data_IF_560472544507
#
_entry.id   IF_560472544507
#
_cell.length_a   1.000
_cell.length_b   1.000
_cell.length_c   1.000
_cell.angle_alpha   90.00
_cell.angle_beta   90.00
_cell.angle_gamma   90.00
#
_symmetry.space_group_name_H-M   'P 1'
#
loop_
_entity.id
_entity.type
_entity.pdbx_description
1 polymer ?
#
# COMPACT_ATOMS: atom_id res chain seq x y z
N UNK A 1 -42.50 -18.48 -9.58
CA UNK A 1 -42.50 -19.63 -10.45
C UNK A 1 -41.76 -20.91 -9.86
N UNK A 2 -42.18 -22.39 -9.78
CA UNK A 2 -41.52 -23.38 -9.52
C UNK A 2 -41.07 -23.53 -10.78
N UNK A 3 -39.40 -23.89 -10.29
CA UNK A 3 -39.02 -24.38 -11.43
C UNK A 3 -39.11 -25.81 -11.44
N UNK A 4 -39.06 -26.79 -12.23
CA UNK A 4 -38.99 -27.85 -13.04
C UNK A 4 -37.74 -28.39 -12.39
N UNK A 5 -37.76 -29.92 -12.44
CA UNK A 5 -36.20 -30.86 -11.67
C UNK A 5 -35.12 -30.27 -13.24
N UNK A 6 -35.00 -30.10 -14.78
CA UNK A 6 -34.17 -29.55 -15.62
C UNK A 6 -33.63 -28.31 -14.97
N UNK A 7 -35.00 -27.57 -15.11
CA UNK A 7 -34.14 -25.82 -14.36
C UNK A 7 -33.87 -25.69 -13.31
N UNK A 8 -33.97 -26.48 -12.18
CA UNK A 8 -33.16 -26.40 -10.71
C UNK A 8 -31.44 -26.42 -11.16
N UNK A 9 -31.42 -28.15 -12.07
CA UNK A 9 -29.82 -28.27 -12.27
C UNK A 9 -29.26 -26.96 -13.26
N UNK A 10 -30.11 -26.87 -13.98
CA UNK A 10 -29.16 -25.70 -14.85
C UNK A 10 -28.67 -24.43 -13.66
N UNK A 11 -29.85 -23.80 -13.10
CA UNK A 11 -29.42 -22.57 -11.78
C UNK A 11 -28.39 -23.06 -10.90
N UNK A 12 -28.40 -24.61 -10.10
CA UNK A 12 -27.15 -24.74 -9.91
C UNK A 12 -25.75 -24.52 -10.34
N UNK A 13 -25.73 -25.11 -11.36
CA UNK A 13 -24.44 -25.58 -12.37
C UNK A 13 -24.26 -23.70 -12.20
N UNK A 14 -25.38 -23.15 -13.02
CA UNK A 14 -24.47 -21.69 -12.77
C UNK A 14 -24.67 -20.48 -11.83
N UNK A 15 -24.98 -20.71 -10.77
CA UNK A 15 -24.95 -20.51 -9.48
C UNK A 15 -23.46 -21.13 -8.81
N UNK A 16 -22.57 -22.17 -9.31
CA UNK A 16 -21.46 -22.86 -9.11
C UNK A 16 -20.93 -21.82 -9.62
N UNK A 17 -20.93 -21.60 -11.24
CA UNK A 17 -19.83 -21.21 -12.22
C UNK A 17 -19.80 -19.22 -11.73
N UNK A 18 -21.06 -19.13 -11.28
CA UNK A 18 -20.94 -17.67 -11.43
C UNK A 18 -20.82 -17.08 -9.51
N UNK A 19 -20.99 -17.61 -8.86
CA UNK A 19 -20.16 -17.46 -7.24
C UNK A 19 -18.90 -17.63 -7.63
N UNK A 20 -17.92 -18.04 -8.06
CA UNK A 20 -16.85 -18.24 -8.03
C UNK A 20 -16.24 -16.59 -9.01
N UNK A 21 -16.93 -16.04 -9.84
CA UNK A 21 -16.64 -15.01 -10.57
C UNK A 21 -17.21 -13.68 -9.34
N UNK A 22 -17.87 -14.25 -8.20
CA UNK A 22 -18.11 -12.83 -7.03
C UNK A 22 -19.16 -12.08 -7.74
N UNK A 23 -20.36 -12.74 -8.25
CA UNK A 23 -21.07 -12.23 -8.75
C UNK A 23 -22.23 -12.37 -7.39
N UNK A 24 -23.08 -10.69 -7.26
CA UNK A 24 -23.63 -10.75 -6.54
C UNK A 24 -25.30 -10.97 -6.93
N UNK A 25 -26.37 -10.99 -5.65
CA UNK A 25 -27.58 -12.10 -5.78
C UNK A 25 -28.60 -11.09 -7.05
N UNK A 26 -28.44 -10.03 -7.43
CA UNK A 26 -28.92 -9.36 -8.55
C UNK A 26 -28.31 -9.48 -9.92
N UNK A 27 -27.12 -9.22 -10.03
CA UNK A 27 -26.25 -9.69 -11.31
C UNK A 27 -27.06 -11.16 -11.71
N UNK A 28 -26.93 -11.99 -10.69
CA UNK A 28 -27.26 -13.54 -11.07
C UNK A 28 -28.52 -13.29 -11.65
N UNK A 29 -29.62 -13.00 -10.60
CA UNK A 29 -30.91 -12.41 -11.75
C UNK A 29 -30.97 -12.12 -13.54
N UNK A 30 -30.24 -11.16 -13.14
CA UNK A 30 -30.23 -10.55 -14.62
C UNK A 30 -29.68 -11.53 -15.70
N UNK A 31 -28.09 -12.30 -15.25
CA UNK A 31 -27.68 -13.19 -15.91
C UNK A 31 -28.62 -14.61 -16.62
N UNK A 32 -29.46 -14.82 -15.31
CA UNK A 32 -30.01 -16.20 -15.90
C UNK A 32 -31.43 -15.64 -16.71
N UNK A 33 -31.60 -14.59 -16.51
CA UNK A 33 -32.47 -13.63 -17.62
C UNK A 33 -32.48 -13.98 -19.11
N UNK A 34 -31.26 -13.22 -19.16
CA UNK A 34 -30.22 -12.91 -20.55
C UNK A 34 -29.97 -14.15 -20.92
N UNK A 35 -29.16 -15.24 -20.29
CA UNK A 35 -28.38 -16.45 -20.88
C UNK A 35 -29.56 -17.44 -20.93
N UNK A 36 -30.82 -17.59 -20.18
CA UNK A 36 -31.53 -19.15 -20.17
C UNK A 36 -33.28 -18.76 -20.24
N UNK A 37 -33.40 -17.54 -20.20
CA UNK A 37 -34.73 -17.00 -19.93
C UNK A 37 -35.29 -17.59 -18.72
N UNK A 38 -34.99 -17.43 -17.78
CA UNK A 38 -35.73 -17.50 -16.53
C UNK A 38 -35.86 -16.86 -15.54
N UNK A 39 -36.51 -16.42 -14.86
CA UNK A 39 -36.57 -15.55 -13.70
C UNK A 39 -36.85 -16.18 -12.79
N UNK A 40 -36.07 -15.80 -11.81
CA UNK A 40 -36.15 -15.60 -10.27
C UNK A 40 -36.42 -14.99 -9.14
N UNK A 41 -37.01 -15.13 -8.73
CA UNK A 41 -36.70 -14.08 -7.23
C UNK A 41 -35.64 -14.29 -6.61
N UNK A 42 -35.43 -12.80 -5.94
CA UNK A 42 -34.24 -12.41 -5.55
C UNK A 42 -33.93 -13.48 -4.56
N UNK A 43 -34.82 -13.80 -4.00
CA UNK A 43 -35.10 -15.31 -2.90
C UNK A 43 -34.59 -16.47 -2.97
N UNK A 44 -34.95 -16.79 -4.08
CA UNK A 44 -34.56 -18.03 -4.81
C UNK A 44 -33.22 -18.21 -5.23
N UNK A 45 -32.94 -16.88 -5.94
CA UNK A 45 -31.63 -16.52 -6.48
C UNK A 45 -30.69 -16.65 -5.56
N UNK A 46 -30.65 -15.97 -4.08
CA UNK A 46 -29.90 -15.69 -2.87
C UNK A 46 -29.58 -17.05 -2.35
N UNK A 47 -30.99 -18.22 -2.37
CA UNK A 47 -30.74 -19.71 -2.00
C UNK A 47 -29.84 -20.40 -2.82
N UNK A 48 -29.75 -20.39 -4.09
CA UNK A 48 -28.97 -20.90 -4.84
C UNK A 48 -27.30 -20.85 -4.95
N UNK A 49 -27.15 -19.42 -4.60
CA UNK A 49 -26.03 -18.88 -4.33
C UNK A 49 -25.35 -19.31 -3.57
N UNK A 50 -26.49 -19.34 -1.63
CA UNK A 50 -25.69 -19.64 -0.77
C UNK A 50 -25.35 -20.93 -0.91
N UNK A 51 -26.25 -22.09 -1.59
CA UNK A 51 -25.86 -23.05 -1.80
C UNK A 51 -24.60 -23.67 -2.50
N UNK A 52 -24.34 -22.98 -3.74
CA UNK A 52 -23.06 -22.58 -4.32
C UNK A 52 -21.86 -22.07 -3.12
N UNK A 53 -21.98 -21.29 -2.43
CA UNK A 53 -20.89 -21.49 -1.59
C UNK A 53 -20.61 -22.41 -0.73
N UNK A 54 -21.92 -23.18 -0.15
CA UNK A 54 -21.75 -24.62 0.78
C UNK A 54 -21.11 -25.31 -0.04
N UNK A 55 -21.04 -25.72 -1.36
CA UNK A 55 -20.19 -26.75 -1.76
C UNK A 55 -19.02 -25.90 -2.68
N UNK A 56 -18.60 -25.09 -2.96
CA UNK A 56 -17.35 -24.56 -2.92
C UNK A 56 -16.74 -24.87 -1.21
N UNK A 57 -17.01 -24.61 -0.57
CA UNK A 57 -16.06 -24.71 0.74
C UNK A 57 -16.26 -26.37 1.21
N UNK A 58 -17.41 -26.50 0.83
CA UNK A 58 -17.15 -28.55 1.05
C UNK A 58 -15.98 -28.93 0.24
N UNK A 59 -15.93 -28.35 -1.44
CA UNK A 59 -15.09 -29.16 -2.12
C UNK A 59 -13.69 -28.47 -1.86
N UNK A 60 -12.94 -27.32 -1.20
CA UNK A 60 -12.17 -26.71 -0.98
C UNK A 60 -11.37 -27.72 0.66
N UNK A 61 -12.62 -27.77 1.35
CA UNK A 61 -12.24 -28.68 2.75
C UNK A 61 -11.76 -30.36 2.23
N UNK A 62 -12.31 -30.63 1.07
CA UNK A 62 -11.40 -31.72 0.74
C UNK A 62 -10.41 -31.90 0.44
N UNK A 63 -9.90 -31.20 -0.59
CA UNK A 63 -8.74 -30.59 -1.18
C UNK A 63 -7.50 -30.62 -0.48
N UNK A 64 -8.08 -29.61 0.63
CA UNK A 64 -6.95 -29.24 1.68
C UNK A 64 -6.46 -30.30 2.78
N UNK A 65 -7.44 -31.47 2.82
CA UNK A 65 -7.66 -32.66 3.50
C UNK A 65 -6.53 -33.15 2.39
N UNK A 66 -6.85 -33.62 1.28
CA UNK A 66 -5.85 -34.38 0.19
C UNK A 66 -4.68 -34.13 0.64
N UNK A 67 -4.19 -32.46 0.33
CA UNK A 67 -3.31 -31.64 0.11
C UNK A 67 -2.18 -32.43 1.60
N UNK A 68 -3.21 -32.20 2.99
CA UNK A 68 -2.37 -32.22 4.10
C UNK A 68 -1.98 -33.81 4.25
N UNK A 69 -2.55 -34.70 3.48
CA UNK A 69 -2.48 -36.64 3.31
C UNK A 69 -1.30 -36.95 2.84
N UNK A 70 -1.24 -35.49 1.64
CA UNK A 70 0.06 -35.97 0.77
C UNK A 70 1.33 -35.55 1.04
N UNK A 71 1.02 -33.93 1.88
CA UNK A 71 2.23 -33.71 2.65
C UNK A 71 3.05 -34.71 3.59
N UNK A 72 2.11 -35.01 4.78
CA UNK A 72 1.92 -35.60 6.16
C UNK A 72 3.18 -37.10 4.89
N UNK A 73 2.15 -37.80 3.92
CA UNK A 73 3.51 -38.81 3.37
C UNK A 73 4.78 -38.51 2.99
N UNK A 74 4.81 -37.01 2.76
CA UNK A 74 6.39 -36.82 1.85
C UNK A 74 7.31 -35.89 3.37
N UNK A 75 6.99 -36.36 4.40
CA UNK A 75 7.86 -36.17 5.83
C UNK A 75 7.38 -34.70 5.93
N UNK A 76 6.69 -33.38 5.40
CA UNK A 76 6.56 -32.10 5.26
C UNK A 76 5.12 -31.61 6.16
N UNK A 77 5.92 -31.45 7.75
CA UNK A 77 5.11 -30.94 8.96
C UNK A 77 4.23 -29.68 8.75
N UNK A 78 3.54 -29.25 8.91
CA UNK A 78 2.66 -27.96 9.09
C UNK A 78 3.98 -26.86 9.27
N UNK A 79 4.88 -27.31 10.34
CA UNK A 79 6.07 -26.05 10.85
C UNK A 79 7.04 -26.12 9.43
N UNK A 80 7.51 -26.64 8.94
CA UNK A 80 8.14 -26.67 7.25
C UNK A 80 7.41 -26.11 6.23
N UNK A 81 5.91 -26.22 6.28
CA UNK A 81 5.49 -25.62 5.21
C UNK A 81 5.18 -24.14 5.55
N UNK A 82 4.58 -24.01 6.96
CA UNK A 82 5.13 -22.10 7.31
C UNK A 82 6.47 -21.53 6.97
N UNK A 83 7.36 -22.51 7.21
CA UNK A 83 8.83 -22.00 6.88
C UNK A 83 9.06 -21.98 4.92
N UNK A 84 8.51 -22.92 4.53
CA UNK A 84 8.86 -23.12 2.98
C UNK A 84 8.21 -21.94 2.24
N UNK A 85 6.56 -21.70 2.64
CA UNK A 85 6.11 -21.00 2.12
C UNK A 85 5.94 -19.54 2.86
N UNK A 86 6.61 -18.93 4.16
CA UNK A 86 6.53 -18.15 5.06
C UNK A 86 5.14 -17.39 4.49
N UNK A 87 4.40 -18.52 4.89
CA UNK A 87 2.72 -17.66 4.61
C UNK A 87 2.62 -16.83 5.99
N UNK A 88 2.81 -15.72 5.46
CA UNK A 88 2.67 -14.32 6.50
C UNK A 88 0.83 -14.30 6.48
N UNK A 89 0.92 -14.73 6.88
CA UNK A 89 -0.70 -15.09 8.00
C UNK A 89 -0.63 -13.38 7.67
N UNK A 90 -2.33 -12.81 7.34
CA UNK A 90 -2.19 -11.53 7.55
C UNK A 90 -2.09 -11.16 9.24
N UNK A 91 -0.70 -10.85 9.47
CA UNK A 91 -0.43 -10.75 11.18
C UNK A 91 -0.92 -9.35 10.94
N UNK A 92 -1.57 -8.85 12.22
CA UNK A 92 -1.75 -7.48 12.79
C UNK A 92 -0.86 -6.72 12.70
N UNK A 93 -0.93 -5.35 11.98
CA UNK A 93 0.07 -4.46 11.35
C UNK A 93 1.19 -4.73 12.40
N UNK A 94 2.48 -5.09 11.44
CA UNK A 94 3.96 -5.39 12.29
C UNK A 94 4.35 -4.11 12.63
N UNK A 95 4.45 -3.82 14.08
CA UNK A 95 4.50 -2.43 14.84
C UNK A 95 6.17 -2.66 14.88
N UNK A 96 6.76 -2.25 14.01
CA UNK A 96 8.16 -1.85 14.56
C UNK A 96 8.56 -0.42 15.43
N UNK A 97 9.72 -1.10 16.50
CA UNK A 97 9.99 -0.35 17.61
C UNK A 97 11.41 -0.47 17.52
N UNK A 98 12.01 0.89 16.87
CA UNK A 98 13.30 1.08 17.36
C UNK A 98 13.53 2.16 18.03
N UNK A 99 14.83 2.19 18.73
CA UNK A 99 16.01 3.13 19.76
C UNK A 99 16.51 3.73 18.54
N UNK A 100 16.21 5.09 18.42
CA UNK A 100 17.47 6.00 17.60
C UNK A 100 17.93 7.05 18.12
N UNK A 101 19.14 7.09 18.44
CA UNK A 101 20.25 8.81 19.43
C UNK A 101 19.65 8.75 20.42
N UNK A 102 19.83 9.86 20.56
CA UNK A 102 19.22 9.95 22.06
C UNK A 102 17.38 10.23 22.48
N UNK A 103 17.21 9.67 23.74
CA UNK A 103 16.29 9.81 23.82
C UNK A 103 14.84 11.04 24.08
N UNK A 104 15.90 12.19 23.82
CA UNK A 104 15.33 13.54 24.31
C UNK A 104 14.77 14.28 22.90
N UNK A 105 15.37 13.82 21.55
CA UNK A 105 15.13 14.44 20.29
C UNK A 105 15.07 13.36 19.03
N UNK A 106 14.40 13.47 18.47
CA UNK A 106 14.45 12.36 16.92
C UNK A 106 14.17 13.79 16.18
N UNK A 107 14.88 13.32 14.87
CA UNK A 107 14.81 14.10 13.27
C UNK A 107 14.45 12.86 12.75
N UNK A 108 13.60 13.05 12.34
CA UNK A 108 12.58 12.70 10.81
C UNK A 108 12.57 13.45 9.80
N UNK A 109 12.98 12.88 8.55
CA UNK A 109 12.87 13.11 7.80
C UNK A 109 11.64 12.29 6.66
N UNK A 110 10.73 13.32 5.95
CA UNK A 110 9.80 12.45 4.90
C UNK A 110 9.93 12.65 3.81
N UNK A 111 9.89 11.31 2.79
CA UNK A 111 10.08 11.18 1.82
C UNK A 111 9.11 10.16 1.13
N UNK A 112 8.83 10.70 -0.14
CA UNK A 112 7.45 9.78 -0.91
C UNK A 112 7.32 10.13 -2.62
N UNK A 113 6.97 9.28 -3.34
CA UNK A 113 6.38 9.39 -4.53
C UNK A 113 8.04 9.60 -5.01
N UNK A 114 8.79 8.84 -4.92
CA UNK A 114 9.98 9.01 -5.83
C UNK A 114 9.56 8.19 -7.06
N UNK A 115 8.91 7.27 -7.41
CA UNK A 115 8.65 6.80 -9.05
C UNK A 115 9.86 6.76 -9.56
N UNK A 116 10.91 6.22 -9.01
CA UNK A 116 11.97 5.66 -9.62
C UNK A 116 11.62 4.87 -10.93
N UNK A 117 12.04 5.14 -12.31
CA UNK A 117 12.18 4.21 -13.30
C UNK A 117 11.33 5.45 -14.29
N UNK A 118 10.65 6.52 -13.67
CA UNK A 118 9.87 7.44 -14.59
C UNK A 118 11.20 8.24 -14.99
N UNK A 119 11.10 9.07 -16.33
CA UNK A 119 11.84 9.63 -16.73
C UNK A 119 12.22 11.19 -16.41
N UNK A 120 10.88 11.70 -15.42
CA UNK A 120 10.41 12.95 -14.57
C UNK A 120 10.69 12.56 -13.29
N UNK A 121 11.46 11.68 -12.75
CA UNK A 121 11.57 11.30 -11.57
C UNK A 121 12.73 12.49 -11.27
N UNK A 122 12.83 12.88 -10.17
CA UNK A 122 13.42 14.21 -9.52
C UNK A 122 15.15 13.74 -8.70
N UNK A 123 15.53 12.47 -9.39
CA UNK A 123 16.68 11.76 -8.78
C UNK A 123 17.40 12.61 -8.24
N UNK A 124 18.03 14.04 -8.76
CA UNK A 124 19.35 14.88 -8.52
C UNK A 124 18.84 15.80 -7.46
N UNK A 125 17.51 16.12 -7.39
CA UNK A 125 17.00 17.00 -6.38
C UNK A 125 16.92 15.57 -5.04
N UNK A 126 16.54 14.57 -5.01
CA UNK A 126 16.26 13.65 -4.24
C UNK A 126 17.43 13.35 -3.46
N UNK A 127 18.69 12.95 -4.33
CA UNK A 127 20.33 13.13 -3.97
C UNK A 127 20.72 14.28 -3.32
N UNK A 128 20.31 15.62 -3.68
CA UNK A 128 20.65 16.67 -3.07
C UNK A 128 19.72 16.78 -1.77
N UNK A 129 18.66 16.54 -1.61
CA UNK A 129 18.17 16.35 -0.11
C UNK A 129 18.74 15.68 0.71
N UNK A 130 19.21 14.31 0.25
CA UNK A 130 20.18 13.11 1.29
C UNK A 130 21.48 14.00 1.68
N UNK A 131 21.98 14.83 1.05
CA UNK A 131 23.40 15.62 1.34
C UNK A 131 22.97 16.54 2.33
N UNK A 132 21.69 17.37 2.22
CA UNK A 132 21.23 18.41 3.38
C UNK A 132 20.59 17.41 4.29
N UNK A 133 20.11 16.16 4.04
CA UNK A 133 19.94 15.41 5.31
C UNK A 133 21.29 15.19 6.33
N UNK A 134 22.12 14.54 5.87
CA UNK A 134 23.30 14.40 6.45
C UNK A 134 24.07 15.83 7.00
N UNK A 135 23.86 16.48 6.44
CA UNK A 135 24.41 17.47 7.40
C UNK A 135 23.31 18.36 8.44
N UNK A 136 22.14 18.16 8.43
CA UNK A 136 21.22 18.18 9.20
C UNK A 136 21.21 16.90 10.61
N UNK A 137 22.16 15.72 10.50
CA UNK A 137 22.33 15.00 11.62
C UNK A 137 20.90 14.28 11.88
N UNK A 138 20.13 13.82 10.33
CA UNK A 138 18.83 12.97 10.42
C UNK A 138 19.30 12.02 10.71
N UNK A 139 18.58 11.12 11.27
CA UNK A 139 18.78 9.75 11.91
C UNK A 139 18.04 8.61 11.91
N UNK A 140 16.78 8.89 10.67
CA UNK A 140 15.62 8.37 10.19
C UNK A 140 14.88 8.86 8.95
N UNK A 141 14.50 8.66 8.02
CA UNK A 141 14.18 8.47 7.08
C UNK A 141 12.19 7.43 6.54
N UNK A 142 11.48 8.31 6.48
CA UNK A 142 10.01 7.28 6.36
C UNK A 142 9.79 7.65 5.00
N UNK A 143 9.60 6.80 4.19
CA UNK A 143 8.74 6.77 2.23
C UNK A 143 7.81 6.66 2.50
N UNK A 144 6.36 7.31 2.10
CA UNK A 144 5.29 7.06 2.24
C UNK A 144 4.56 6.02 0.89
N UNK A 145 5.54 5.53 0.57
CA UNK A 145 5.33 4.71 -1.33
C UNK A 145 5.59 5.49 -2.57
N UNK A 146 5.02 4.16 -3.44
CA UNK A 146 5.38 4.48 -5.00
C UNK A 146 6.92 5.30 -4.85
N UNK A 147 7.57 4.02 -4.35
CA UNK A 147 9.30 4.19 -4.41
C UNK A 147 9.62 4.08 -6.05
N UNK A 148 8.85 3.32 -6.57
CA UNK A 148 9.27 3.15 -7.97
C UNK A 148 7.51 3.45 -9.14
N UNK A 149 8.21 3.52 -10.53
CA UNK A 149 6.88 4.03 -11.08
C UNK A 149 5.93 3.04 -11.68
N UNK A 150 6.34 1.94 -11.73
CA UNK A 150 5.84 0.87 -12.46
C UNK A 150 4.42 0.64 -13.12
N UNK A 151 4.52 0.40 -14.56
CA UNK A 151 3.05 0.50 -14.73
C UNK A 151 3.00 -0.26 -16.02
N UNK A 152 2.75 -1.67 -16.07
CA UNK A 152 2.19 -2.37 -17.26
C UNK A 152 0.59 -1.88 -17.03
N UNK A 153 0.18 -1.11 -17.96
CA UNK A 153 -1.62 -1.24 -18.00
C UNK A 153 -2.33 -0.28 -17.46
N UNK A 154 -2.18 0.14 -16.44
CA UNK A 154 -3.11 1.28 -15.61
C UNK A 154 -3.38 2.45 -16.82
N UNK A 155 -2.63 2.71 -17.39
CA UNK A 155 -2.69 3.64 -18.00
C UNK A 155 -1.68 3.86 -19.31
N UNK A 156 -2.22 2.87 -20.69
CA UNK A 156 -1.26 2.73 -22.00
C UNK A 156 -0.83 4.00 -22.11
N UNK A 157 -0.80 5.18 -22.37
CA UNK A 157 -0.49 6.53 -22.46
C UNK A 157 0.63 7.13 -21.47
N UNK A 158 1.40 6.23 -20.53
CA UNK A 158 2.19 6.70 -19.94
C UNK A 158 3.45 5.74 -19.67
N UNK A 159 3.69 4.91 -20.62
CA UNK A 159 4.41 4.05 -20.92
C UNK A 159 5.40 4.70 -21.37
N UNK A 160 5.31 5.90 -22.31
CA UNK A 160 6.56 6.66 -23.44
C UNK A 160 7.21 7.72 -22.29
N UNK A 161 6.36 7.83 -20.91
CA UNK A 161 7.59 8.49 -19.39
C UNK A 161 8.31 7.53 -18.62
N UNK A 162 8.07 6.03 -18.67
CA UNK A 162 9.11 5.42 -18.35
C UNK A 162 10.33 5.40 -18.92
N UNK A 163 11.60 5.33 -17.75
CA UNK A 163 12.94 5.62 -18.21
C UNK A 163 13.14 4.00 -18.30
N UNK A 164 13.24 3.14 -17.28
CA UNK A 164 12.68 1.49 -17.03
C UNK A 164 11.18 0.95 -17.38
N UNK A 165 11.04 0.13 -18.45
CA UNK A 165 9.62 -0.41 -18.71
C UNK A 165 9.51 -1.68 -17.45
N UNK A 166 10.44 -2.32 -17.30
CA UNK A 166 10.36 -3.31 -16.71
C UNK A 166 10.13 -3.27 -14.87
N UNK A 167 9.35 -4.01 -14.41
CA UNK A 167 9.39 -4.05 -12.86
C UNK A 167 10.68 -4.32 -12.43
N UNK A 168 11.74 -5.23 -12.62
CA UNK A 168 12.52 -5.62 -12.34
C UNK A 168 14.22 -4.77 -12.10
N UNK A 169 13.79 -4.31 -13.13
CA UNK A 169 14.96 -2.92 -14.11
C UNK A 169 14.88 -1.05 -12.67
N UNK A 170 13.68 -1.52 -12.79
CA UNK A 170 13.22 -0.59 -11.28
C UNK A 170 13.45 -0.94 -10.17
N UNK A 171 13.51 -2.02 -9.51
CA UNK A 171 13.87 -2.83 -8.35
C UNK A 171 15.73 -2.25 -9.02
N UNK A 172 16.16 -2.54 -9.25
CA UNK A 172 17.55 -2.46 -10.06
C UNK A 172 18.08 -0.70 -9.67
N UNK A 173 17.22 -0.21 -10.37
CA UNK A 173 17.35 1.50 -10.08
C UNK A 173 17.42 1.95 -8.66
N UNK A 174 16.09 1.36 -7.71
CA UNK A 174 16.06 1.80 -6.15
C UNK A 174 17.28 1.39 -5.82
N UNK A 175 17.95 0.14 -5.81
CA UNK A 175 18.85 -0.61 -5.62
C UNK A 175 20.41 0.09 -5.83
N UNK A 176 20.69 0.75 -6.83
CA UNK A 176 21.38 1.46 -7.33
C UNK A 176 21.34 2.93 -6.75
N UNK A 177 19.91 3.61 -7.51
CA UNK A 177 20.18 5.14 -7.33
C UNK A 177 19.82 5.72 -6.54
N UNK A 178 18.93 5.31 -5.73
CA UNK A 178 18.08 5.53 -4.30
C UNK A 178 19.04 5.94 -3.05
N UNK A 179 19.18 7.07 -2.81
CA UNK A 179 20.40 7.54 -1.71
C UNK A 179 20.46 7.02 -0.43
N UNK A 180 21.55 7.09 0.07
CA UNK A 180 21.85 5.85 1.33
C UNK A 180 22.57 6.97 2.02
N UNK A 181 22.09 7.25 3.33
CA UNK A 181 23.52 7.71 4.64
C UNK A 181 23.54 6.86 5.59
N UNK A 182 25.07 6.25 5.97
CA UNK A 182 25.42 5.41 7.01
C UNK A 182 24.51 5.79 8.48
N UNK A 183 24.56 4.59 9.07
CA UNK A 183 23.67 4.77 10.32
C UNK A 183 22.12 5.45 10.04
N UNK A 184 21.59 5.53 9.12
CA UNK A 184 20.12 5.62 8.70
C UNK A 184 19.74 4.82 7.73
N UNK A 185 18.59 4.53 8.71
CA UNK A 185 17.52 3.46 8.23
C UNK A 185 15.98 4.20 7.48
N UNK A 186 16.02 4.04 6.58
CA UNK A 186 14.79 4.55 5.44
C UNK A 186 13.60 3.83 5.67
N UNK A 187 12.42 3.56 6.15
CA UNK A 187 11.11 2.94 6.68
C UNK A 187 10.14 3.73 5.51
N UNK A 188 10.17 2.16 4.72
CA UNK A 188 8.72 2.22 3.57
C UNK A 188 7.86 1.51 3.33
N UNK A 189 6.54 1.92 3.02
CA UNK A 189 5.23 1.09 2.72
C UNK A 189 5.84 1.47 1.07
N UNK A 190 4.46 0.37 0.77
CA UNK A 190 4.43 0.61 -0.85
C UNK A 190 3.43 1.39 -1.24
N UNK A 191 3.72 2.13 -2.40
CA UNK A 191 2.42 2.48 -2.91
C UNK A 191 1.64 1.67 -3.84
N UNK A 192 0.60 2.74 -4.84
CA UNK A 192 -0.27 2.04 -5.73
C UNK A 192 0.70 1.40 -7.26
N UNK A 193 1.90 2.27 -7.19
CA UNK A 193 2.16 2.02 -8.37
C UNK A 193 3.63 0.99 -8.52
N UNK A 194 4.12 0.88 -6.74
CA UNK A 194 5.09 -0.39 -6.59
C UNK A 194 4.33 -1.76 -6.08
N UNK A 195 2.81 -1.85 -6.03
CA UNK A 195 1.32 -2.92 -5.69
C UNK A 195 1.15 -3.48 -6.89
N UNK A 196 1.47 -2.72 -7.99
CA UNK A 196 0.90 -3.22 -9.43
C UNK A 196 1.87 -4.24 -10.00
N UNK A 197 3.23 -4.03 -9.62
CA UNK A 197 3.92 -4.95 -9.43
C UNK A 197 3.67 -6.74 -9.11
N UNK A 198 3.08 -7.02 -7.84
CA UNK A 198 2.71 -8.33 -7.64
C UNK A 198 1.59 -8.34 -7.88
N UNK A 199 0.38 -7.32 -8.22
CA UNK A 199 -0.82 -7.88 -8.83
C UNK A 199 -1.21 -8.17 -10.42
N UNK A 200 0.14 -7.32 -11.32
CA UNK A 200 -0.20 -7.52 -12.67
C UNK A 200 1.52 -8.80 -12.99
N UNK A 201 2.13 -9.08 -12.26
CA UNK A 201 3.21 -9.54 -12.78
C UNK A 201 3.72 -10.66 -11.59
N UNK A 202 2.97 -10.99 -10.47
CA UNK A 202 3.43 -11.53 -9.50
C UNK A 202 4.73 -11.47 -8.74
N UNK A 203 5.23 -9.91 -8.82
CA UNK A 203 6.70 -9.69 -8.64
C UNK A 203 6.83 -8.69 -7.13
N UNK A 204 6.82 -9.41 -6.08
CA UNK A 204 6.96 -8.34 -4.96
C UNK A 204 8.11 -7.67 -4.77
N UNK A 205 8.31 -6.57 -5.29
CA UNK A 205 9.24 -5.71 -4.93
C UNK A 205 10.05 -5.46 -3.48
N UNK A 206 9.10 -5.30 -2.69
CA UNK A 206 9.30 -5.08 -1.36
C UNK A 206 10.57 -6.14 -1.07
N UNK A 207 10.22 -7.51 -1.52
CA UNK A 207 11.03 -8.79 -0.97
C UNK A 207 12.19 -8.10 -1.61
N UNK A 208 12.27 -7.78 -3.01
CA UNK A 208 13.77 -8.20 -3.59
C UNK A 208 14.69 -6.60 -2.99
N UNK A 209 13.69 -5.48 -2.69
CA UNK A 209 14.42 -4.22 -2.39
C UNK A 209 14.89 -4.76 -0.88
N UNK A 210 14.20 -5.13 0.06
CA UNK A 210 14.85 -5.75 1.59
C UNK A 210 15.86 -6.73 1.31
N UNK A 211 15.92 -7.61 0.15
CA UNK A 211 17.21 -8.70 0.49
C UNK A 211 18.64 -7.94 -0.21
N UNK A 212 18.51 -6.91 -1.08
CA UNK A 212 19.47 -5.87 -1.68
C UNK A 212 20.00 -4.82 -0.56
N UNK A 213 19.20 -4.49 -0.29
CA UNK A 213 19.37 -2.81 0.74
C UNK A 213 19.09 -2.99 1.76
N UNK A 214 20.13 -3.12 3.24
CA UNK A 214 19.86 -3.57 4.34
C UNK A 214 19.23 -2.14 4.79
N UNK A 215 19.28 -0.64 4.48
CA UNK A 215 18.98 0.37 4.95
C UNK A 215 17.54 0.72 4.45
N UNK A 216 17.02 0.04 3.79
CA UNK A 216 15.72 -0.11 3.46
C UNK A 216 14.64 -0.79 3.89
N UNK A 217 13.78 -0.47 4.90
CA UNK A 217 13.46 -1.03 6.02
C UNK A 217 11.68 -1.06 5.33
N UNK A 218 11.51 -2.70 4.79
CA UNK A 218 10.06 -2.68 4.69
C UNK A 218 8.91 -2.29 5.51
N UNK A 219 7.88 -1.81 5.68
CA UNK A 219 7.37 -1.53 7.12
C UNK A 219 5.84 -2.55 6.66
N UNK A 220 4.99 -2.20 5.65
CA UNK A 220 3.58 -3.14 5.50
C UNK A 220 3.16 -2.38 3.74
N UNK A 221 2.21 -2.86 3.07
CA UNK A 221 1.64 -2.80 2.10
C UNK A 221 1.30 -1.48 1.44
N UNK A 222 0.56 -0.61 2.22
CA UNK A 222 -0.52 0.19 2.26
C UNK A 222 -0.68 1.67 3.25
N UNK A 223 -0.36 0.65 4.56
CA UNK A 223 0.20 1.63 5.67
C UNK A 223 0.94 0.78 6.83
N UNK A 224 1.50 1.66 7.61
CA UNK A 224 2.39 1.03 8.58
C UNK A 224 2.65 2.11 9.89
N UNK A 225 2.42 1.00 10.59
CA UNK A 225 2.95 2.07 11.73
C UNK A 225 4.29 1.45 12.66
N UNK A 226 5.05 2.58 12.48
CA UNK A 226 6.07 2.55 13.52
C UNK A 226 6.41 3.38 14.62
N UNK A 227 7.14 2.98 15.56
CA UNK A 227 7.32 3.62 17.07
C UNK A 227 9.14 3.85 17.23
N UNK A 228 9.11 5.28 16.83
CA UNK A 228 10.67 5.40 17.18
C UNK A 228 11.20 6.02 18.31
N UNK A 229 11.32 5.56 19.57
CA UNK A 229 11.42 5.44 20.87
C UNK A 229 10.34 6.13 21.33
N UNK A 230 9.83 7.12 21.50
CA UNK A 230 8.30 7.45 21.99
C UNK A 230 7.39 7.60 21.39
N UNK A 231 7.71 7.90 20.22
CA UNK A 231 6.95 8.44 18.87
C UNK A 231 6.42 7.81 17.76
N UNK A 232 4.99 7.53 17.88
CA UNK A 232 4.36 6.70 17.45
C UNK A 232 4.04 7.58 15.79
N UNK A 233 4.83 6.73 14.61
CA UNK A 233 4.52 7.98 13.43
C UNK A 233 3.86 6.52 12.22
N UNK A 234 2.71 6.69 12.00
CA UNK A 234 2.32 6.27 11.11
C UNK A 234 1.89 6.70 9.82
N UNK A 235 2.42 5.87 8.47
CA UNK A 235 2.61 5.90 7.41
C UNK A 235 1.36 5.28 6.67
N UNK A 236 0.60 6.25 5.45
CA UNK A 236 -0.47 5.62 4.79
C UNK A 236 0.14 6.23 3.65
N UNK A 237 -0.41 5.37 2.51
CA UNK A 237 -0.41 5.58 0.87
C UNK A 237 -2.20 5.25 0.36
N UNK A 238 -2.41 5.92 0.10
CA UNK A 238 -4.08 5.79 -0.48
C UNK A 238 -4.27 5.95 -1.83
N UNK A 239 -4.76 5.07 -2.53
CA UNK A 239 -5.16 4.71 -3.76
C UNK A 239 -6.94 4.62 -3.98
N UNK A 240 -7.13 6.38 -3.92
CA UNK A 240 -8.53 7.09 -4.47
C UNK A 240 -8.49 8.34 -5.24
N UNK A 241 -9.88 9.00 -5.72
CA UNK A 241 -10.18 9.60 -6.03
C UNK A 241 -10.11 11.36 -5.40
N UNK A 242 -9.61 12.12 -6.15
CA UNK A 242 -9.28 13.46 -5.96
C UNK A 242 -10.29 14.10 -4.91
N UNK A 243 -10.38 14.66 -3.63
CA UNK A 243 -11.59 15.85 -3.27
C UNK A 243 -11.47 17.00 -3.39
N UNK A 244 -12.30 17.66 -2.84
CA UNK A 244 -11.63 19.07 -3.60
C UNK A 244 -10.85 19.83 -2.31
N UNK A 245 -11.32 19.69 -1.58
CA UNK A 245 -9.77 20.05 -0.38
C UNK A 245 -9.19 18.66 -0.05
N UNK A 246 -7.61 19.37 -0.30
CA UNK A 246 -7.04 18.35 -0.35
C UNK A 246 -6.55 17.60 1.65
N UNK A 247 -7.19 18.81 2.31
CA UNK A 247 -7.40 18.24 3.44
C UNK A 247 -7.99 17.18 4.27
N UNK A 248 -9.55 17.18 3.30
CA UNK A 248 -10.99 16.75 3.52
C UNK A 248 -10.35 15.21 3.57
N UNK A 249 -9.69 14.40 2.95
CA UNK A 249 -9.40 12.78 3.43
C UNK A 249 -8.35 12.57 4.64
N UNK A 250 -7.43 13.29 4.82
CA UNK A 250 -6.83 13.58 5.77
C UNK A 250 -7.68 13.73 7.18
N UNK A 251 -8.49 14.63 7.24
CA UNK A 251 -9.31 14.89 8.30
C UNK A 251 -9.73 13.59 8.49
N UNK A 252 -10.55 12.73 7.71
CA UNK A 252 -11.58 12.18 7.33
C UNK A 252 -10.81 10.62 8.07
N UNK A 253 -9.48 10.42 8.07
CA UNK A 253 -8.53 9.41 8.73
C UNK A 253 -8.56 9.55 10.10
N UNK A 254 -8.03 10.73 10.10
CA UNK A 254 -8.19 11.19 11.77
C UNK A 254 -8.67 11.08 12.62
N UNK A 255 -10.32 11.31 12.20
CA UNK A 255 -11.76 10.83 12.93
C UNK A 255 -11.88 9.75 13.40
N UNK A 256 -11.05 8.62 12.32
CA UNK A 256 -11.55 7.13 12.64
C UNK A 256 -10.49 6.59 13.86
N UNK A 257 -10.02 7.00 14.04
CA UNK A 257 -9.07 7.19 15.55
C UNK A 257 -9.75 7.43 16.76
N UNK A 258 -9.49 6.42 17.54
CA UNK A 258 -9.96 6.28 19.20
C UNK A 258 -8.65 7.68 20.18
N UNK A 259 -8.84 7.99 20.66
CA UNK A 259 -8.10 8.48 21.61
C UNK A 259 -6.69 8.12 21.90
N UNK A 260 -6.78 7.07 22.46
CA UNK A 260 -5.71 5.84 23.28
C UNK A 260 -5.21 5.33 21.82
N UNK A 261 -5.35 5.53 20.56
CA UNK A 261 -4.93 4.62 19.47
C UNK A 261 -4.18 5.63 18.04
N UNK A 262 -4.23 6.92 18.72
CA UNK A 262 -3.92 8.10 18.05
C UNK A 262 -2.25 8.03 18.00
N UNK A 263 -2.03 8.18 16.49
CA UNK A 263 -0.45 8.38 16.57
C UNK A 263 -0.01 9.77 15.86
N UNK A 264 1.41 10.30 16.95
CA UNK A 264 1.89 11.46 17.10
C UNK A 264 2.07 12.13 15.84
N UNK A 265 2.81 11.33 14.49
CA UNK A 265 2.97 12.05 13.18
C UNK A 265 2.18 10.73 12.57
N UNK A 266 1.21 11.82 11.38
CA UNK A 266 0.75 11.15 10.51
C UNK A 266 0.97 11.70 8.93
N UNK A 267 1.23 10.27 7.84
CA UNK A 267 1.57 10.63 7.01
C UNK A 267 0.82 10.38 6.12
N UNK A 268 0.03 11.21 5.30
CA UNK A 268 -1.07 10.69 3.94
C UNK A 268 0.19 10.69 2.98
N UNK A 269 -0.07 10.09 1.95
CA UNK A 269 0.25 10.23 0.69
C UNK A 269 -0.27 9.80 -0.65
N UNK A 270 -0.30 10.39 -1.57
CA UNK A 270 -1.06 10.15 -3.06
C UNK A 270 -0.87 11.44 -3.78
N UNK A 271 -1.28 12.48 -3.40
CA UNK A 271 -2.02 13.66 -3.97
C UNK A 271 -0.61 14.49 -4.57
N UNK A 272 0.09 14.31 -4.60
CA UNK A 272 1.41 15.59 -4.82
C UNK A 272 1.21 16.71 -4.36
N UNK A 273 0.57 16.54 -3.77
CA UNK A 273 0.69 18.47 -2.70
C UNK A 273 1.52 18.33 -1.52
N UNK A 274 2.02 19.26 -0.95
CA UNK A 274 2.03 19.76 -0.28
C UNK A 274 1.20 20.26 1.06
N UNK A 275 0.69 19.73 2.29
CA UNK A 275 0.54 20.10 3.42
C UNK A 275 0.85 19.58 4.87
N UNK A 276 0.88 20.52 5.77
CA UNK A 276 0.65 20.63 7.20
C UNK A 276 -0.18 20.95 7.81
N UNK A 277 -0.35 20.20 8.83
CA UNK A 277 -1.93 20.51 9.69
C UNK A 277 -2.01 19.84 11.11
N UNK A 278 -2.21 20.70 12.16
CA UNK A 278 -2.49 19.84 13.25
C UNK A 278 -3.84 19.59 13.56
N UNK A 279 -4.32 18.36 13.49
CA UNK A 279 -5.89 17.83 13.53
C UNK A 279 -6.17 17.11 15.49
N UNK A 280 -6.95 17.08 15.80
CA UNK A 280 -7.22 16.27 17.36
C UNK A 280 -5.87 16.22 18.07
N UNK A 281 -4.90 16.93 17.91
CA UNK A 281 -3.18 16.48 18.44
C UNK A 281 -2.25 15.62 17.67
N UNK A 282 -2.78 15.21 16.26
CA UNK A 282 -2.05 14.35 15.45
C UNK A 282 -1.45 15.50 14.99
N UNK A 283 0.02 15.74 14.47
CA UNK A 283 0.85 16.17 13.50
C UNK A 283 0.67 15.81 12.04
N UNK A 284 -0.10 16.05 11.04
CA UNK A 284 -0.14 15.63 9.72
C UNK A 284 0.29 16.09 8.74
N UNK A 285 0.87 15.36 7.81
CA UNK A 285 1.92 15.83 6.48
C UNK A 285 0.89 15.15 5.57
N UNK A 286 0.69 15.85 4.01
CA UNK A 286 1.44 15.25 2.79
C UNK A 286 2.76 16.05 2.43
N UNK A 287 3.85 15.20 2.10
CA UNK A 287 4.48 15.46 1.63
C UNK A 287 4.59 15.46 0.17
N UNK A 288 5.82 16.34 -0.53
CA UNK A 288 5.35 16.33 -1.71
C UNK A 288 6.25 15.48 -2.87
N UNK A 289 5.65 15.41 -4.26
CA UNK A 289 6.32 14.13 -5.25
C UNK A 289 7.81 14.91 -5.22
N UNK A 290 8.78 13.25 -5.43
CA UNK A 290 9.95 13.48 -6.51
C UNK A 290 10.04 13.53 -7.80
N UNK A 291 8.44 13.63 -8.40
CA UNK A 291 8.38 13.71 -9.78
C UNK A 291 7.60 15.35 -10.29
N UNK A 292 8.55 15.32 -11.50
CA UNK A 292 8.67 16.55 -11.66
C UNK A 292 6.97 16.12 -12.90
N UNK A 293 6.39 17.97 -12.76
CA UNK A 293 4.93 17.67 -13.26
C UNK A 293 4.91 16.62 -14.53
N UNK A 294 4.15 16.23 -14.82
CA UNK A 294 3.80 14.94 -15.86
C UNK A 294 2.80 15.60 -16.82
N UNK A 295 2.19 14.61 -17.54
CA UNK A 295 1.26 15.21 -18.97
C UNK A 295 0.10 14.86 -17.75
N UNK A 296 -0.17 13.61 -16.92
CA UNK A 296 -1.19 13.82 -15.70
C UNK A 296 -1.44 14.84 -14.97
N UNK A 297 -0.67 15.25 -14.53
CA UNK A 297 -0.49 16.62 -13.25
C UNK A 297 -0.84 17.95 -14.48
N UNK A 298 -0.27 18.01 -15.99
CA UNK A 298 -0.69 19.35 -16.42
C UNK A 298 -2.45 19.16 -17.29
N UNK A 299 -2.82 17.81 -17.95
CA UNK A 299 -4.23 18.01 -17.53
C UNK A 299 -5.12 18.16 -16.68
N UNK A 300 -5.05 17.24 -15.57
CA UNK A 300 -5.83 17.87 -14.64
C UNK A 300 -5.35 19.36 -13.75
N UNK A 301 -4.63 19.84 -14.22
CA UNK A 301 -3.63 21.08 -13.64
C UNK A 301 -3.68 20.53 -11.59
N UNK A 302 -2.47 19.69 -11.79
CA UNK A 302 -2.23 19.19 -10.61
C UNK A 302 -1.18 19.87 -10.22
N UNK A 303 -0.96 20.71 -9.52
CA UNK A 303 0.37 21.06 -9.22
C UNK A 303 1.13 20.42 -8.33
N UNK A 304 2.40 19.93 -9.25
CA UNK A 304 3.56 18.76 -8.46
C UNK A 304 4.48 19.62 -7.85
N UNK A 305 4.10 19.52 -6.69
CA UNK A 305 5.69 20.34 -5.99
C UNK A 305 6.59 19.63 -5.62
N UNK A 306 8.03 19.89 -5.76
CA UNK A 306 9.11 18.85 -5.41
C UNK A 306 9.71 19.36 -3.95
N UNK A 307 8.77 19.16 -2.72
CA UNK A 307 9.06 19.79 -1.40
C UNK A 307 9.11 18.33 -0.47
N UNK A 308 9.55 18.95 0.83
CA UNK A 308 9.74 18.00 2.23
C UNK A 308 9.44 18.66 3.10
N UNK A 309 9.58 17.49 4.20
CA UNK A 309 9.07 18.47 5.43
C UNK A 309 10.68 17.64 6.23
N UNK A 310 11.20 18.46 7.13
CA UNK A 310 11.92 17.71 8.39
C UNK A 310 11.40 18.09 9.19
N UNK A 311 11.27 16.84 10.35
CA UNK A 311 10.25 17.07 11.60
C UNK A 311 11.39 16.80 12.22
N UNK A 312 11.49 17.93 13.31
CA UNK A 312 12.39 17.92 14.88
C UNK A 312 11.03 17.74 16.21
N UNK A 313 11.56 16.14 16.70
CA UNK A 313 10.45 16.24 17.58
C UNK A 313 11.39 16.40 19.27
N UNK A 314 11.29 17.27 20.06
CA UNK A 314 11.69 17.07 21.09
C UNK A 314 10.76 17.28 22.71
N UNK A 315 10.98 15.79 23.39
CA UNK A 315 10.99 16.27 24.51
C UNK A 315 11.45 16.92 25.84
N UNK A 316 10.32 18.06 26.23
CA UNK A 316 11.06 18.95 27.37
C UNK A 316 9.97 19.09 28.45
N UNK A 317 10.35 18.59 30.05
CA UNK A 317 9.43 18.77 31.43
C UNK A 317 8.31 17.85 30.68
N UNK A 318 8.30 16.80 30.13
CA UNK A 318 7.01 15.84 29.90
C UNK A 318 6.25 16.44 28.58
N UNK A 319 6.46 17.35 27.91
CA UNK A 319 5.95 17.96 27.19
C UNK A 319 6.77 17.76 25.57
N UNK A 320 5.44 17.64 24.35
CA UNK A 320 6.37 17.02 22.85
C UNK A 320 6.35 18.42 22.64
N UNK A 321 7.42 18.60 21.88
CA UNK A 321 7.46 19.67 20.81
C UNK A 321 7.52 19.21 19.54
N UNK A 322 7.28 19.61 18.57
CA UNK A 322 7.12 19.26 17.20
C UNK A 322 7.58 20.77 16.15
N UNK A 323 8.90 20.70 15.63
CA UNK A 323 9.38 21.70 14.62
C UNK A 323 9.45 20.71 13.33
N UNK A 324 8.07 21.31 12.34
CA UNK A 324 8.23 21.01 11.05
C UNK A 324 8.63 22.24 10.05
N UNK A 325 10.21 21.54 9.62
CA UNK A 325 10.58 23.12 8.69
C UNK A 325 10.50 21.87 7.13
N UNK A 326 10.12 22.85 6.60
CA UNK A 326 9.77 23.08 4.96
C UNK A 326 11.05 23.59 4.18
N UNK A 327 11.13 22.30 2.90
CA UNK A 327 12.35 23.28 1.91
C UNK A 327 11.65 22.66 0.58
N UNK A 328 11.15 24.10 -0.21
CA UNK A 328 11.53 23.82 -1.61
C UNK A 328 12.36 23.74 -2.33
N UNK A 329 12.17 22.90 -3.70
CA UNK A 329 13.46 23.28 -4.63
C UNK A 329 12.65 23.68 -5.62
N UNK A 330 13.05 24.88 -6.23
CA UNK A 330 12.45 25.47 -7.33
C UNK A 330 13.50 24.89 -8.43
#
# INVERSE_FOLDING_TARGET
MKLNKEQKEIVKAKAVEYYHKGINTRQFVEILKAEIWLELSLAQATYYLNEAKKLASEEQSKEDKELLAFLKKKGIGLKELKELFKIKTLETKKQYCEKIGDEGELVLWIVSDTHLGNKLCALDELKEFYEIAKKEWVQVFVHAGDLTDWVPEVYRWHTFELAEPSAMGQVDLVVKEYPKIDNANTYYILGNHDQNALKKVGLDISQYISMLRDDLKFIWWYNGRIILNWIIVELQHWGGTWSYAVSYKLQKYLETYRPDEQPDIYILWHYHQALYMVYRWIHSFLPGAFLKENLLAKRYKLGNTIWWWIVRIKKKNGKKQVFAKFIEFN
#
